data_IF_396296654652
#
_entry.id   IF_396296654652
#
_cell.length_a   1.000
_cell.length_b   1.000
_cell.length_c   1.000
_cell.angle_alpha   90.00
_cell.angle_beta   90.00
_cell.angle_gamma   90.00
#
_symmetry.space_group_name_H-M   'P 1'
#
loop_
_entity.id
_entity.type
_entity.pdbx_description
1 polymer ?
#
# COMPACT_ATOMS: atom_id res chain seq x y z
N UNK A 1 -30.42 -58.11 -35.66
CA UNK A 1 -30.69 -57.16 -34.56
C UNK A 1 -28.99 -56.69 -34.56
N UNK A 2 -29.29 -55.27 -35.13
CA UNK A 2 -27.13 -54.93 -35.49
C UNK A 2 -27.05 -53.69 -34.38
N UNK A 3 -26.14 -53.64 -33.52
CA UNK A 3 -26.16 -52.60 -32.65
C UNK A 3 -25.08 -51.64 -33.40
N UNK A 4 -25.59 -50.64 -33.85
CA UNK A 4 -24.98 -49.53 -34.24
C UNK A 4 -24.25 -48.62 -32.94
N UNK A 5 -22.56 -48.83 -33.56
CA UNK A 5 -21.64 -48.00 -32.47
C UNK A 5 -21.91 -47.07 -33.49
N UNK A 6 -22.00 -46.16 -32.09
CA UNK A 6 -21.49 -44.85 -32.44
C UNK A 6 -20.51 -44.28 -32.34
N UNK A 7 -20.00 -43.62 -33.68
CA UNK A 7 -18.70 -43.00 -33.42
C UNK A 7 -18.32 -42.16 -32.38
N UNK A 8 -17.13 -42.09 -31.24
CA UNK A 8 -16.72 -41.00 -30.49
C UNK A 8 -16.69 -39.56 -31.19
N UNK A 9 -17.44 -38.01 -30.90
CA UNK A 9 -17.07 -36.82 -31.45
C UNK A 9 -15.70 -36.63 -30.61
N UNK A 10 -14.58 -36.45 -31.05
CA UNK A 10 -13.76 -35.76 -30.67
C UNK A 10 -13.72 -34.27 -30.27
N UNK A 11 -13.28 -34.02 -28.51
CA UNK A 11 -13.77 -33.40 -27.76
C UNK A 11 -13.14 -32.24 -28.19
N UNK A 12 -13.02 -31.19 -29.29
CA UNK A 12 -12.17 -29.70 -29.87
C UNK A 12 -13.26 -28.88 -30.09
N UNK A 13 -14.32 -28.35 -29.00
CA UNK A 13 -14.75 -27.05 -29.37
C UNK A 13 -14.25 -26.14 -28.50
N UNK A 14 -13.33 -25.36 -28.24
CA UNK A 14 -12.45 -24.52 -26.93
C UNK A 14 -13.25 -23.36 -26.95
N UNK A 15 -14.44 -23.36 -26.60
CA UNK A 15 -15.73 -22.14 -26.90
C UNK A 15 -16.98 -21.97 -25.85
N UNK A 16 -16.44 -22.92 -24.69
CA UNK A 16 -17.29 -22.93 -23.30
C UNK A 16 -17.22 -22.04 -22.52
N UNK A 17 -17.99 -21.12 -21.94
CA UNK A 17 -18.01 -19.83 -20.90
C UNK A 17 -18.69 -20.54 -20.01
N UNK A 18 -18.89 -20.19 -18.28
CA UNK A 18 -19.40 -20.64 -17.38
C UNK A 18 -19.88 -21.92 -17.52
N UNK A 19 -21.48 -21.83 -18.36
CA UNK A 19 -21.74 -23.44 -17.85
C UNK A 19 -21.08 -24.49 -18.82
N UNK A 20 -20.21 -24.27 -19.44
CA UNK A 20 -19.24 -25.54 -19.84
C UNK A 20 -18.28 -26.24 -18.65
N UNK A 21 -18.18 -25.40 -18.17
CA UNK A 21 -17.44 -25.84 -16.52
C UNK A 21 -18.51 -26.79 -15.89
N UNK A 22 -19.74 -26.35 -15.41
CA UNK A 22 -20.61 -26.89 -14.47
C UNK A 22 -20.81 -28.22 -15.47
N UNK A 23 -20.75 -28.15 -16.58
CA UNK A 23 -21.56 -29.32 -17.46
C UNK A 23 -20.50 -30.43 -17.62
N UNK A 24 -19.18 -30.03 -17.24
CA UNK A 24 -18.19 -30.78 -17.73
C UNK A 24 -17.90 -31.64 -16.19
N UNK A 25 -18.13 -30.53 -15.10
CA UNK A 25 -18.19 -31.29 -13.54
C UNK A 25 -18.99 -32.41 -13.41
N UNK A 26 -20.72 -31.86 -13.78
CA UNK A 26 -21.60 -32.97 -14.14
C UNK A 26 -21.36 -34.04 -14.82
N UNK A 27 -20.59 -34.29 -15.37
CA UNK A 27 -19.88 -35.41 -16.78
C UNK A 27 -19.24 -36.12 -16.18
N UNK A 28 -17.95 -35.58 -14.93
CA UNK A 28 -17.52 -36.34 -14.57
C UNK A 28 -18.06 -37.04 -13.14
N UNK A 29 -18.59 -36.59 -12.39
CA UNK A 29 -19.64 -37.08 -11.50
C UNK A 29 -20.57 -37.88 -11.84
N UNK A 30 -20.87 -37.80 -13.10
CA UNK A 30 -22.14 -39.46 -13.22
C UNK A 30 -20.96 -40.16 -14.44
N UNK A 31 -19.67 -40.40 -14.56
CA UNK A 31 -19.10 -40.99 -14.81
C UNK A 31 -18.67 -41.12 -16.05
N UNK A 32 -19.60 -40.30 -17.14
CA UNK A 32 -19.46 -39.74 -18.76
C UNK A 32 -18.61 -39.38 -18.86
N UNK A 33 -17.47 -39.13 -18.17
CA UNK A 33 -15.76 -38.29 -18.23
C UNK A 33 -15.16 -39.04 -18.03
N UNK A 34 -14.34 -39.54 -18.14
CA UNK A 34 -13.05 -39.91 -17.11
C UNK A 34 -12.08 -38.74 -16.65
N UNK A 35 -12.14 -38.51 -15.83
CA UNK A 35 -11.20 -37.06 -14.99
C UNK A 35 -9.61 -37.33 -15.73
N UNK A 36 -9.50 -38.51 -15.90
CA UNK A 36 -7.99 -38.26 -16.89
C UNK A 36 -7.67 -37.59 -17.82
N UNK A 37 -8.78 -38.07 -18.13
CA UNK A 37 -8.83 -37.27 -20.12
C UNK A 37 -9.10 -36.11 -20.02
N UNK A 38 -9.15 -35.03 -18.82
CA UNK A 38 -9.28 -33.66 -19.30
C UNK A 38 -8.11 -32.73 -18.97
N UNK A 39 -8.25 -32.04 -20.35
CA UNK A 39 -7.20 -30.89 -20.55
C UNK A 39 -6.97 -29.86 -19.68
N UNK A 40 -5.33 -29.60 -19.54
CA UNK A 40 -4.80 -29.07 -18.28
C UNK A 40 -5.55 -27.75 -17.99
N UNK A 41 -6.19 -27.05 -19.54
CA UNK A 41 -7.11 -25.88 -19.45
C UNK A 41 -8.31 -26.09 -18.38
N UNK A 42 -9.23 -27.33 -19.19
CA UNK A 42 -10.62 -27.34 -18.41
C UNK A 42 -10.44 -27.61 -17.19
N UNK A 43 -8.97 -28.39 -16.44
CA UNK A 43 -8.66 -29.12 -15.34
C UNK A 43 -8.86 -27.56 -14.45
N UNK A 44 -7.70 -27.01 -14.87
CA UNK A 44 -7.85 -25.18 -14.12
C UNK A 44 -9.25 -24.61 -13.68
N UNK A 45 -10.04 -24.43 -15.41
CA UNK A 45 -11.08 -23.97 -14.84
C UNK A 45 -12.15 -24.63 -13.79
N UNK A 46 -12.20 -25.82 -14.04
CA UNK A 46 -12.60 -26.49 -12.38
C UNK A 46 -12.18 -26.70 -11.17
N UNK A 47 -10.45 -26.72 -11.19
CA UNK A 47 -10.34 -26.22 -9.84
C UNK A 47 -10.40 -25.04 -9.34
N UNK A 48 -10.89 -24.21 -10.42
CA UNK A 48 -10.86 -22.57 -10.19
C UNK A 48 -12.53 -22.62 -9.25
N UNK A 49 -13.81 -23.44 -10.11
CA UNK A 49 -14.44 -23.47 -9.77
C UNK A 49 -14.85 -24.16 -8.65
N UNK A 50 -14.59 -25.07 -8.18
CA UNK A 50 -13.97 -26.31 -7.05
C UNK A 50 -14.04 -25.39 -6.28
N UNK A 51 -12.55 -25.01 -6.07
CA UNK A 51 -12.24 -23.58 -5.23
C UNK A 51 -13.47 -22.78 -4.54
N UNK A 52 -13.98 -21.85 -5.58
CA UNK A 52 -14.74 -20.98 -5.35
C UNK A 52 -16.13 -21.60 -4.69
N UNK A 53 -16.36 -22.79 -4.78
CA UNK A 53 -17.32 -23.57 -3.74
C UNK A 53 -16.76 -24.02 -2.63
N UNK A 54 -15.62 -24.33 -2.09
CA UNK A 54 -15.41 -24.28 -0.95
C UNK A 54 -14.65 -25.52 -0.87
N UNK A 55 -14.01 -26.63 -1.77
CA UNK A 55 -13.76 -28.01 -1.99
C UNK A 55 -12.66 -27.97 -1.73
N UNK A 56 -11.98 -28.91 -0.64
CA UNK A 56 -10.75 -29.02 -0.02
C UNK A 56 -9.02 -29.40 -1.42
N UNK A 57 -8.37 -29.46 -1.01
CA UNK A 57 -7.11 -29.79 -2.34
C UNK A 57 -7.19 -31.19 -2.05
N UNK A 58 -7.66 -32.33 -1.51
CA UNK A 58 -7.70 -33.79 -0.96
C UNK A 58 -9.24 -33.73 -2.00
N UNK A 59 -10.52 -32.87 -1.57
CA UNK A 59 -11.59 -33.80 -2.10
C UNK A 59 -11.23 -33.06 -4.01
N UNK A 60 -10.81 -31.95 -4.16
CA UNK A 60 -10.31 -31.82 -5.68
C UNK A 60 -9.52 -32.68 -6.25
N UNK A 61 -8.29 -33.62 -5.64
CA UNK A 61 -7.92 -34.75 -6.01
C UNK A 61 -8.31 -35.70 -6.29
N UNK A 62 -9.16 -36.35 -5.19
CA UNK A 62 -10.55 -37.38 -5.85
C UNK A 62 -10.85 -37.08 -6.91
N UNK A 63 -12.09 -35.83 -6.98
CA UNK A 63 -12.82 -35.65 -7.73
C UNK A 63 -12.27 -35.58 -8.96
N UNK A 64 -10.87 -34.82 -9.32
CA UNK A 64 -10.18 -35.00 -10.73
C UNK A 64 -9.40 -36.20 -10.98
N UNK A 65 -8.99 -37.26 -10.03
CA UNK A 65 -8.35 -38.48 -10.14
C UNK A 65 -6.75 -37.88 -10.60
N UNK A 66 -6.16 -36.81 -9.78
CA UNK A 66 -4.68 -36.57 -10.38
C UNK A 66 -4.41 -36.24 -8.63
N UNK A 67 -2.80 -36.01 -8.80
CA UNK A 67 -1.84 -36.07 -7.51
C UNK A 67 -2.67 -34.51 -6.75
N UNK A 68 -2.44 -34.30 -5.11
CA UNK A 68 -2.46 -32.87 -5.05
C UNK A 68 -1.60 -31.83 -5.17
N UNK A 69 -0.03 -32.67 -6.06
CA UNK A 69 0.67 -31.49 -5.97
C UNK A 69 0.48 -30.93 -7.58
N UNK A 70 -0.58 -31.60 -8.56
CA UNK A 70 -1.38 -30.99 -9.35
C UNK A 70 -2.04 -30.30 -9.44
N UNK A 71 -3.41 -30.01 -8.61
CA UNK A 71 -4.04 -29.75 -7.87
C UNK A 71 -3.64 -27.73 -7.40
N UNK A 72 -2.37 -28.03 -6.23
CA UNK A 72 -1.40 -26.86 -6.12
C UNK A 72 -0.96 -26.46 -7.29
N UNK A 73 -0.43 -26.87 -7.98
CA UNK A 73 0.19 -26.55 -9.60
C UNK A 73 -1.27 -25.60 -10.22
N UNK A 74 -2.08 -26.04 -10.55
CA UNK A 74 -3.08 -25.32 -11.09
C UNK A 74 -3.70 -24.26 -10.47
N UNK A 75 -3.80 -24.38 -9.10
CA UNK A 75 -4.26 -23.08 -7.78
C UNK A 75 -3.04 -22.03 -8.24
N UNK A 76 -2.39 -22.51 -8.03
CA UNK A 76 -0.75 -21.39 -8.74
C UNK A 76 -1.35 -20.59 -9.73
N UNK A 77 -1.05 -21.26 -11.04
CA UNK A 77 -1.50 -21.02 -12.04
C UNK A 77 -2.70 -19.71 -12.57
N UNK A 78 -3.78 -20.49 -11.72
CA UNK A 78 -4.88 -19.72 -11.49
C UNK A 78 -4.77 -18.50 -10.71
N UNK A 79 -3.78 -18.27 -9.41
CA UNK A 79 -3.70 -17.13 -8.47
C UNK A 79 -2.89 -16.11 -9.82
N UNK A 80 -1.75 -16.76 -10.35
CA UNK A 80 -1.25 -15.64 -11.46
C UNK A 80 -1.97 -15.34 -11.93
N UNK A 81 -2.26 -16.30 -13.07
CA UNK A 81 -3.52 -15.32 -14.07
C UNK A 81 -4.62 -14.59 -13.86
N UNK A 82 -5.26 -14.91 -12.29
CA UNK A 82 -6.03 -13.95 -12.07
C UNK A 82 -5.64 -12.86 -11.12
N UNK A 83 -3.78 -12.45 -11.31
CA UNK A 83 -3.33 -11.74 -10.29
C UNK A 83 -3.51 -10.41 -11.38
N UNK A 84 -4.40 -9.24 -10.80
CA UNK A 84 -4.22 -7.67 -11.48
C UNK A 84 -3.02 -7.00 -10.83
N UNK A 85 -2.19 -7.09 -12.29
CA UNK A 85 -1.06 -6.05 -12.46
C UNK A 85 -1.91 -4.56 -11.88
N UNK A 86 -0.64 -3.93 -11.19
CA UNK A 86 -0.72 -2.43 -10.60
C UNK A 86 -0.75 -1.57 -11.63
N UNK A 87 -1.64 -1.52 -12.46
CA UNK A 87 -1.98 -0.44 -13.74
C UNK A 87 -2.39 0.58 -13.06
N UNK A 88 -1.75 2.11 -12.98
CA UNK A 88 -2.14 3.00 -12.83
C UNK A 88 -3.84 3.61 -13.09
N UNK A 89 -3.76 2.88 -14.66
CA UNK A 89 -4.89 3.24 -15.07
C UNK A 89 -6.31 2.93 -14.44
N UNK A 90 -5.89 0.92 -14.35
CA UNK A 90 -7.04 -0.04 -13.12
C UNK A 90 -7.71 1.04 -11.64
N UNK A 91 -6.65 1.75 -11.51
CA UNK A 91 -6.82 1.87 -10.06
C UNK A 91 -8.07 3.38 -10.37
N UNK A 92 -8.00 3.92 -10.90
CA UNK A 92 -8.58 5.30 -11.38
C UNK A 92 -10.03 4.33 -11.57
N UNK A 93 -10.07 3.97 -12.67
CA UNK A 93 -11.20 3.10 -13.52
C UNK A 93 -12.50 2.13 -11.54
N UNK A 94 -11.41 1.83 -11.00
CA UNK A 94 -12.15 0.77 -10.07
C UNK A 94 -12.37 2.22 -8.66
N UNK A 95 -11.81 3.12 -8.50
CA UNK A 95 -12.02 4.68 -7.53
C UNK A 95 -12.96 5.12 -8.07
N UNK A 96 -13.37 5.14 -9.93
CA UNK A 96 -14.70 5.44 -10.09
C UNK A 96 -15.76 4.92 -9.85
N UNK A 97 -15.66 3.65 -10.10
CA UNK A 97 -16.45 2.60 -9.61
C UNK A 97 -17.11 2.20 -8.29
N UNK A 98 -15.96 2.37 -7.57
CA UNK A 98 -16.46 2.24 -6.05
C UNK A 98 -17.13 3.84 -5.30
N UNK A 99 -16.79 4.87 -6.33
CA UNK A 99 -17.46 6.34 -5.82
C UNK A 99 -19.06 6.16 -6.74
N UNK A 100 -19.10 5.60 -8.11
CA UNK A 100 -20.49 5.41 -8.21
C UNK A 100 -21.43 4.35 -7.21
N UNK A 101 -21.05 3.28 -7.02
CA UNK A 101 -21.91 2.41 -5.71
C UNK A 101 -22.23 2.96 -4.54
N UNK A 102 -21.17 3.99 -4.29
CA UNK A 102 -21.62 4.85 -3.07
C UNK A 102 -22.62 5.52 -3.08
N UNK A 103 -22.57 6.38 -4.43
CA UNK A 103 -23.41 7.25 -4.49
C UNK A 103 -24.98 7.07 -4.72
N UNK A 104 -24.80 5.82 -6.00
CA UNK A 104 -26.15 5.08 -6.16
C UNK A 104 -26.37 4.26 -4.69
N UNK A 105 -25.80 3.55 -3.40
CA UNK A 105 -25.96 3.28 -2.34
C UNK A 105 -27.00 4.53 -1.49
N UNK A 106 -26.55 5.61 -1.65
CA UNK A 106 -26.68 6.70 -0.89
C UNK A 106 -28.27 7.15 -1.37
N UNK A 107 -28.17 7.06 -2.40
CA UNK A 107 -29.24 7.50 -3.66
C UNK A 107 -30.71 6.16 -3.19
N UNK A 108 -30.45 5.17 -3.29
CA UNK A 108 -31.58 4.36 -2.76
C UNK A 108 -32.02 4.70 -1.12
N UNK A 109 -31.04 4.65 -0.51
CA UNK A 109 -31.34 4.76 1.04
C UNK A 109 -32.08 6.02 0.98
N UNK A 110 -31.71 7.32 1.04
CA UNK A 110 -32.68 8.30 0.12
C UNK A 110 -34.16 8.69 0.13
N UNK A 111 -34.00 7.75 -1.29
CA UNK A 111 -35.47 7.62 -1.95
C UNK A 111 -36.44 6.13 -0.96
N UNK A 112 -36.04 5.33 0.07
CA UNK A 112 -36.32 4.73 0.82
C UNK A 112 -36.89 5.33 2.04
N UNK A 113 -35.80 6.49 2.35
CA UNK A 113 -36.71 7.36 3.62
C UNK A 113 -37.44 8.25 3.21
N UNK A 114 -37.93 8.95 2.21
CA UNK A 114 -38.46 9.48 2.02
C UNK A 114 -39.94 9.08 1.94
N UNK A 115 -40.06 7.98 1.52
CA UNK A 115 -41.63 7.71 1.51
C UNK A 115 -42.50 8.33 2.93
N UNK A 116 -43.71 8.21 2.51
CA UNK A 116 -44.25 8.81 3.55
C UNK A 116 -44.81 7.67 5.06
N UNK A 117 -44.73 6.76 4.17
CA UNK A 117 -45.36 5.39 5.57
C UNK A 117 -43.93 5.13 6.41
N UNK A 118 -42.30 5.54 6.02
CA UNK A 118 -41.77 5.20 6.92
C UNK A 118 -41.41 6.26 8.29
N UNK A 119 -41.45 5.47 9.47
CA UNK A 119 -40.82 6.05 10.53
C UNK A 119 -40.03 7.06 11.07
N UNK A 120 -40.41 8.52 11.49
CA UNK A 120 -39.10 8.91 11.58
C UNK A 120 -38.05 8.75 12.39
N UNK A 121 -37.94 7.76 13.27
CA UNK A 121 -36.60 7.28 13.32
C UNK A 121 -35.95 6.25 12.25
N UNK A 122 -36.41 6.22 11.59
CA UNK A 122 -35.99 4.93 10.39
C UNK A 122 -35.49 6.35 9.08
N UNK A 123 -36.39 7.33 9.26
CA UNK A 123 -35.77 8.86 8.40
C UNK A 123 -34.13 8.95 8.66
N UNK A 124 -34.22 9.21 9.84
CA UNK A 124 -32.79 9.82 10.45
C UNK A 124 -31.67 9.07 10.54
N UNK A 125 -31.78 7.36 10.88
CA UNK A 125 -31.02 6.30 10.54
C UNK A 125 -30.55 6.08 9.06
N UNK A 126 -31.56 6.58 8.61
CA UNK A 126 -31.43 6.42 6.61
C UNK A 126 -29.93 7.52 6.30
N UNK A 127 -30.06 8.66 6.80
CA UNK A 127 -29.75 10.50 6.35
C UNK A 127 -28.10 10.02 7.34
N UNK A 128 -28.05 9.02 8.55
CA UNK A 128 -26.85 8.61 9.13
C UNK A 128 -25.77 8.12 8.76
N UNK A 129 -26.87 6.50 8.48
CA UNK A 129 -26.06 5.56 6.89
C UNK A 129 -25.42 6.40 5.96
N UNK A 130 -26.04 7.19 5.24
CA UNK A 130 -26.07 7.83 4.06
C UNK A 130 -24.33 8.61 4.20
N UNK A 131 -24.31 9.42 5.49
CA UNK A 131 -22.95 10.28 6.12
C UNK A 131 -22.38 9.16 6.38
N UNK A 132 -22.29 8.57 6.89
CA UNK A 132 -21.63 6.82 7.18
C UNK A 132 -20.96 6.48 5.86
N UNK A 133 -21.52 6.36 4.83
CA UNK A 133 -21.02 5.80 3.48
C UNK A 133 -19.93 6.73 3.35
N UNK A 134 -20.42 7.78 3.02
CA UNK A 134 -19.13 9.12 2.40
C UNK A 134 -18.24 9.41 3.16
N UNK A 135 -18.97 9.01 4.38
CA UNK A 135 -17.29 9.55 5.35
C UNK A 135 -16.35 8.44 5.50
N UNK A 136 -16.65 7.33 5.28
CA UNK A 136 -15.69 5.77 4.82
C UNK A 136 -15.07 6.27 3.84
N UNK A 137 -15.71 5.92 2.56
CA UNK A 137 -15.38 6.29 1.62
C UNK A 137 -14.27 7.64 1.26
N UNK A 138 -14.60 8.74 1.81
CA UNK A 138 -13.74 9.59 1.80
C UNK A 138 -12.14 9.43 2.80
N UNK A 139 -12.53 8.73 4.03
CA UNK A 139 -11.21 7.65 4.62
C UNK A 139 -10.45 6.53 4.16
N UNK A 140 -11.16 6.14 2.96
CA UNK A 140 -10.53 4.97 2.45
C UNK A 140 -10.22 5.74 1.29
N UNK A 141 -10.36 6.87 0.21
CA UNK A 141 -9.71 7.80 -0.68
C UNK A 141 -8.68 8.38 -0.19
N UNK A 142 -8.70 8.91 1.17
CA UNK A 142 -7.50 9.66 2.06
C UNK A 142 -6.18 8.53 2.16
N UNK A 143 -6.82 7.47 2.76
CA UNK A 143 -5.44 6.39 2.91
C UNK A 143 -4.58 5.71 1.15
N UNK A 144 -5.69 5.85 0.54
CA UNK A 144 -5.18 5.10 -0.72
C UNK A 144 -4.56 6.17 -1.57
N UNK A 145 -4.76 7.26 -0.27
CA UNK A 145 -3.85 8.95 -1.73
C UNK A 145 -4.38 9.43 -2.71
N UNK A 146 -5.81 8.85 -2.77
CA UNK A 146 -6.32 10.11 -3.84
C UNK A 146 -6.84 11.35 -3.25
N UNK A 147 -7.04 11.39 -2.13
CA UNK A 147 -7.45 12.64 -1.50
C UNK A 147 -6.49 13.55 -0.80
N UNK A 148 -6.18 14.02 -0.10
CA UNK A 148 -5.43 15.01 0.76
C UNK A 148 -5.96 13.95 2.24
N UNK A 149 -4.84 13.45 2.83
CA UNK A 149 -5.34 14.03 4.19
C UNK A 149 -4.96 15.03 5.34
N UNK A 150 -6.21 15.18 5.73
CA UNK A 150 -6.67 15.96 6.14
C UNK A 150 -5.15 16.03 7.17
N UNK A 151 -4.84 17.54 7.12
CA UNK A 151 -3.11 17.25 8.01
C UNK A 151 -3.61 16.99 9.50
N UNK A 152 -2.88 15.59 9.70
CA UNK A 152 -2.79 15.57 10.78
C UNK A 152 -2.65 16.40 11.37
N UNK A 153 -2.65 17.40 12.37
CA UNK A 153 -1.96 17.92 13.35
C UNK A 153 -1.24 17.19 13.80
N UNK A 154 0.20 16.75 13.25
CA UNK A 154 1.50 16.40 13.78
C UNK A 154 1.43 16.92 15.28
N UNK A 155 1.04 16.79 16.26
CA UNK A 155 1.35 16.72 17.22
C UNK A 155 2.28 15.41 17.30
N UNK A 156 2.98 15.29 16.91
CA UNK A 156 4.75 15.18 17.45
C UNK A 156 4.09 15.86 18.61
N UNK A 157 4.41 15.32 19.51
CA UNK A 157 5.07 14.89 20.69
C UNK A 157 6.76 14.96 20.19
N UNK A 158 6.92 16.00 19.88
CA UNK A 158 8.40 16.21 19.44
C UNK A 158 9.18 16.10 21.07
N UNK A 159 9.20 14.87 21.99
CA UNK A 159 9.94 14.31 23.22
C UNK A 159 11.20 13.91 22.71
N UNK A 160 12.01 14.34 21.80
CA UNK A 160 13.48 14.40 21.70
C UNK A 160 13.87 15.58 21.19
N UNK A 161 14.51 16.34 22.64
CA UNK A 161 15.01 17.31 23.18
C UNK A 161 15.07 18.63 22.35
N UNK A 162 14.18 19.31 22.60
CA UNK A 162 14.27 20.42 22.94
C UNK A 162 14.80 20.89 24.48
N UNK A 163 16.20 20.47 24.44
CA UNK A 163 16.39 20.45 25.65
C UNK A 163 18.37 20.71 25.97
N UNK A 164 19.05 21.00 25.17
CA UNK A 164 20.24 21.44 24.96
C UNK A 164 20.72 22.69 23.47
N UNK A 165 20.96 24.04 24.08
CA UNK A 165 21.79 24.43 22.84
C UNK A 165 23.25 23.96 22.35
N UNK A 166 22.87 22.52 21.36
CA UNK A 166 24.29 21.90 20.91
C UNK A 166 25.75 22.96 20.72
N UNK A 167 26.11 22.16 21.71
CA UNK A 167 27.70 22.36 22.39
C UNK A 167 28.67 23.44 20.78
N UNK A 168 29.34 24.05 21.02
CA UNK A 168 30.05 24.73 19.71
C UNK A 168 30.95 23.53 18.97
N UNK A 169 31.77 22.45 19.47
CA UNK A 169 32.54 21.24 19.07
C UNK A 169 30.78 20.35 18.21
N UNK A 170 30.21 20.23 18.82
CA UNK A 170 28.97 19.55 18.19
C UNK A 170 28.88 20.38 16.57
N UNK A 171 28.49 21.74 16.41
CA UNK A 171 27.83 22.28 15.42
C UNK A 171 28.84 22.23 14.49
N UNK A 172 29.97 22.41 14.92
CA UNK A 172 31.24 22.64 14.23
C UNK A 172 31.21 20.77 13.33
N UNK A 173 31.21 20.04 14.34
CA UNK A 173 31.07 18.68 13.48
C UNK A 173 29.74 18.34 12.53
N UNK A 174 28.78 18.77 12.84
CA UNK A 174 27.71 18.66 11.93
C UNK A 174 28.05 19.62 10.54
N UNK A 175 28.39 20.80 10.36
CA UNK A 175 28.66 21.46 9.20
C UNK A 175 29.73 20.83 8.69
N UNK A 176 30.68 20.12 9.46
CA UNK A 176 31.91 19.29 8.72
C UNK A 176 30.85 18.16 7.47
N UNK A 177 30.37 17.44 8.59
CA UNK A 177 29.54 16.23 8.15
C UNK A 177 28.57 16.84 6.46
N UNK A 178 27.82 18.19 6.40
CA UNK A 178 26.76 18.10 5.47
C UNK A 178 27.88 18.70 4.68
N UNK A 179 28.84 19.19 4.83
CA UNK A 179 29.64 19.27 3.64
C UNK A 179 30.74 18.26 2.95
N UNK A 180 30.69 17.10 3.63
CA UNK A 180 31.16 16.20 3.25
C UNK A 180 29.64 15.24 2.48
N UNK A 181 28.70 15.57 2.55
CA UNK A 181 27.60 14.62 1.97
C UNK A 181 27.69 15.67 0.77
N UNK A 182 27.59 17.28 0.67
CA UNK A 182 27.60 17.85 -0.48
C UNK A 182 28.60 17.47 -1.43
N UNK A 183 29.70 17.14 -0.90
CA UNK A 183 30.93 16.75 -1.66
C UNK A 183 30.65 15.45 -2.52
N UNK A 184 30.05 14.44 -1.68
CA UNK A 184 29.87 13.28 -2.26
C UNK A 184 28.54 13.06 -3.17
N UNK A 185 27.42 13.69 -3.20
CA UNK A 185 26.58 13.92 -3.73
C UNK A 185 27.08 14.86 -5.12
N UNK A 186 26.89 14.57 -6.09
CA UNK A 186 26.75 15.54 -7.01
C UNK A 186 26.41 16.51 -7.91
N UNK A 187 25.46 17.11 -6.54
CA UNK A 187 24.68 18.13 -6.03
C UNK A 187 25.48 19.13 -6.02
N UNK A 188 25.62 20.23 -7.18
CA UNK A 188 26.22 21.67 -7.15
C UNK A 188 25.52 22.33 -6.65
N UNK A 189 24.35 22.09 -5.68
CA UNK A 189 23.54 23.65 -5.47
C UNK A 189 24.20 24.69 -4.84
N UNK A 190 24.49 25.97 -6.01
CA UNK A 190 24.59 27.06 -5.36
C UNK A 190 24.28 27.31 -4.32
N UNK A 191 23.27 27.40 -4.26
CA UNK A 191 22.70 28.01 -2.49
C UNK A 191 22.90 27.10 -1.54
N UNK A 192 23.20 25.98 -1.88
CA UNK A 192 23.30 24.84 -0.28
C UNK A 192 25.50 25.35 -0.44
N UNK A 193 26.12 25.16 -1.25
CA UNK A 193 27.36 25.65 -1.26
C UNK A 193 27.54 27.35 -0.66
N UNK A 194 26.75 28.31 -0.63
CA UNK A 194 26.95 29.72 -0.29
C UNK A 194 26.47 29.63 1.13
N UNK A 195 25.49 28.61 2.09
CA UNK A 195 24.79 28.78 3.05
C UNK A 195 25.87 28.38 3.96
N UNK A 196 26.56 26.64 3.71
CA UNK A 196 27.61 26.41 4.09
C UNK A 196 28.84 27.42 4.40
N UNK A 197 29.20 28.03 3.60
CA UNK A 197 30.49 28.67 3.59
C UNK A 197 30.40 30.20 4.18
N UNK A 198 28.85 30.75 4.92
CA UNK A 198 28.31 31.66 5.63
C UNK A 198 28.66 30.89 7.37
N UNK A 199 27.79 29.24 7.36
CA UNK A 199 28.22 29.13 8.57
C UNK A 199 29.78 28.58 8.87
N UNK A 200 30.32 28.11 7.93
CA UNK A 200 32.06 27.99 8.41
C UNK A 200 32.49 29.34 9.20
N UNK A 201 31.98 30.76 8.20
CA UNK A 201 32.51 32.44 8.61
C UNK A 201 32.14 32.38 9.93
N UNK A 202 30.83 32.04 10.34
CA UNK A 202 30.52 32.42 11.77
C UNK A 202 30.88 31.56 12.40
N UNK A 203 31.35 30.44 12.27
CA UNK A 203 32.20 29.41 13.25
C UNK A 203 32.95 29.84 13.37
N UNK A 204 33.80 30.33 12.38
CA UNK A 204 35.84 30.87 12.92
C UNK A 204 35.82 31.98 13.17
N UNK A 205 34.30 33.10 13.25
CA UNK A 205 34.63 34.15 13.63
C UNK A 205 34.10 34.02 15.18
N UNK A 206 33.39 33.35 16.04
CA UNK A 206 32.70 32.59 17.42
C UNK A 206 34.07 32.06 17.47
N UNK A 207 35.11 31.55 16.80
CA UNK A 207 35.91 30.55 17.43
C UNK A 207 37.06 31.42 18.18
N UNK A 208 37.09 32.84 16.93
CA UNK A 208 38.46 33.94 17.21
C UNK A 208 38.08 34.69 18.51
N UNK A 209 36.72 35.47 18.54
CA UNK A 209 36.38 35.90 19.96
C UNK A 209 36.29 34.97 21.01
N UNK A 210 36.11 33.81 21.19
CA UNK A 210 36.77 33.21 22.74
C UNK A 210 38.21 32.62 22.48
N UNK A 211 38.90 32.78 21.92
CA UNK A 211 40.06 33.07 21.82
C UNK A 211 41.02 34.33 22.44
N UNK A 212 40.17 35.15 21.74
CA UNK A 212 40.61 36.63 22.55
C UNK A 212 39.80 36.74 23.94
N UNK A 213 39.05 36.37 24.06
CA UNK A 213 39.06 36.17 25.61
C UNK A 213 38.72 35.52 26.77
N UNK A 214 39.86 34.66 26.27
CA UNK A 214 40.62 33.34 26.74
C UNK A 214 41.69 34.09 27.13
N UNK A 215 42.73 34.96 25.74
CA UNK A 215 43.97 35.54 25.91
C UNK A 215 43.86 37.17 26.65
N UNK A 216 42.47 37.66 26.79
CA UNK A 216 42.21 38.85 27.73
C UNK A 216 42.02 38.44 28.92
N UNK A 217 41.64 37.47 29.59
CA UNK A 217 41.62 37.49 30.87
C UNK A 217 42.90 36.55 31.39
N UNK A 218 43.69 35.71 30.55
CA UNK A 218 45.31 35.20 30.82
C UNK A 218 46.26 36.91 30.87
N UNK A 219 45.86 37.70 30.23
CA UNK A 219 46.30 38.86 30.20
C UNK A 219 46.46 39.41 31.76
N UNK A 220 45.01 39.75 32.21
CA UNK A 220 44.23 40.08 33.35
C UNK A 220 44.90 39.26 34.44
N UNK A 221 44.77 38.30 34.66
CA UNK A 221 45.57 37.32 36.06
C UNK A 221 47.14 37.81 36.10
N UNK A 222 48.17 37.94 34.90
CA UNK A 222 49.44 38.18 34.72
C UNK A 222 49.59 39.64 35.04
N UNK A 223 48.66 40.85 34.74
CA UNK A 223 49.16 41.79 35.48
C UNK A 223 48.90 42.30 36.84
N UNK A 224 48.06 41.19 38.02
CA UNK A 224 47.83 41.21 39.19
C UNK A 224 48.77 41.02 39.84
N UNK A 225 49.77 39.96 39.00
CA UNK A 225 51.47 39.62 39.64
C UNK A 225 52.43 40.40 39.76
N UNK A 226 52.44 42.03 39.25
CA UNK A 226 53.44 42.70 38.61
C UNK A 226 53.58 43.52 39.59
N UNK A 227 52.94 43.88 40.61
CA UNK A 227 52.52 45.32 41.43
C UNK A 227 52.70 45.41 42.91
N UNK A 228 53.99 44.46 43.10
CA UNK A 228 54.68 44.27 44.36
C UNK A 228 55.91 43.97 44.52
N UNK A 229 57.16 44.73 43.48
CA UNK A 229 58.54 45.12 44.00
C UNK A 229 58.95 46.40 43.24
N UNK A 230 59.10 47.12 44.50
CA UNK A 230 59.59 47.95 44.73
C UNK A 230 59.25 49.40 46.29
#
# INVERSE_FOLDING_TARGET
MTTLHQPDRPVGDSGGGDNGTVDLFRRIESGAVDPTCVSTADRRQLVGFLMGNGYSTADMSQILRVADRTIERDKKAIRESNAITRDPKLVGQMVGRLVGEAELSTQRIRKAARDKEVAPATRIDGEHRCFQIISDLVRALQRLGYLPTPAQKVEADLTHHVGEVPDFPTIRSEVRRLKQICQQSDDDSPEAIRTLRLLEDQIERADLAAQVDEASSAISEKGVTNDGTE
#
